data_IF_600142540594
#
_entry.id   IF_600142540594
#
_cell.length_a   1.000
_cell.length_b   1.000
_cell.length_c   1.000
_cell.angle_alpha   90.00
_cell.angle_beta   90.00
_cell.angle_gamma   90.00
#
_symmetry.space_group_name_H-M   'P 1'
#
loop_
_entity.id
_entity.type
_entity.pdbx_description
1 polymer ?
#
# COMPACT_ATOMS: atom_id res chain seq x y z
N UNK A 1 5.17 8.95 -19.22
CA UNK A 1 5.04 8.36 -17.89
C UNK A 1 4.24 9.02 -16.97
N UNK A 2 3.14 8.99 -16.53
CA UNK A 2 2.79 10.48 -15.61
C UNK A 2 3.15 9.70 -13.82
N UNK A 3 4.22 9.57 -13.22
CA UNK A 3 4.12 9.69 -11.69
C UNK A 3 3.08 9.66 -10.73
N UNK A 4 2.31 11.36 -11.42
CA UNK A 4 1.77 11.97 -9.98
C UNK A 4 -0.35 11.76 -10.70
N UNK A 5 -0.15 10.55 -11.58
CA UNK A 5 -1.71 9.99 -12.19
C UNK A 5 -2.34 10.04 -11.21
N UNK A 6 -1.67 9.00 -9.90
CA UNK A 6 -2.43 8.42 -8.85
C UNK A 6 -2.99 9.56 -7.94
N UNK A 7 -1.91 10.71 -7.77
CA UNK A 7 -3.19 11.71 -6.66
C UNK A 7 -3.74 12.67 -7.06
N UNK A 8 -3.37 13.20 -8.96
CA UNK A 8 -4.20 14.15 -9.17
C UNK A 8 -5.52 13.61 -9.47
N UNK A 9 -5.52 11.83 -10.00
CA UNK A 9 -7.30 11.20 -9.71
C UNK A 9 -7.76 11.20 -8.41
N UNK A 10 -6.99 11.37 -7.27
CA UNK A 10 -7.65 11.65 -6.08
C UNK A 10 -8.39 12.72 -6.12
N UNK A 11 -7.58 14.13 -6.19
CA UNK A 11 -8.31 15.38 -6.01
C UNK A 11 -9.14 15.43 -7.68
N UNK A 12 -9.71 14.80 -8.46
CA UNK A 12 -10.13 14.75 -9.44
C UNK A 12 -11.66 14.29 -8.86
N UNK A 13 -11.15 12.99 -8.88
CA UNK A 13 -12.23 12.29 -8.00
C UNK A 13 -13.37 13.10 -6.53
N UNK A 14 -12.57 13.39 -5.55
CA UNK A 14 -13.42 14.64 -5.12
C UNK A 14 -13.57 15.40 -5.58
N UNK A 15 -13.26 16.21 -6.37
CA UNK A 15 -14.02 17.38 -7.22
C UNK A 15 -15.15 17.01 -7.81
N UNK A 16 -15.37 15.89 -8.49
CA UNK A 16 -16.52 15.68 -9.18
C UNK A 16 -17.54 14.97 -8.42
N UNK A 17 -17.29 14.30 -7.24
CA UNK A 17 -18.10 13.50 -6.35
C UNK A 17 -18.62 14.66 -5.51
N UNK A 18 -18.03 15.69 -5.07
CA UNK A 18 -18.38 17.02 -4.42
C UNK A 18 -19.56 17.71 -5.09
N UNK A 19 -19.17 17.83 -6.26
CA UNK A 19 -20.53 18.30 -7.10
C UNK A 19 -21.42 17.43 -7.72
N UNK A 20 -21.41 16.29 -7.53
CA UNK A 20 -22.48 15.48 -8.11
C UNK A 20 -23.27 14.77 -7.46
N UNK A 21 -22.66 14.07 -6.32
CA UNK A 21 -23.12 13.51 -5.34
C UNK A 21 -23.12 12.27 -5.75
N UNK A 22 -22.99 11.60 -6.94
CA UNK A 22 -23.60 10.79 -7.97
C UNK A 22 -22.30 9.54 -7.94
N UNK A 23 -22.32 8.62 -6.60
CA UNK A 23 -20.92 7.65 -7.11
C UNK A 23 -20.94 6.75 -7.63
N UNK A 24 -21.76 6.64 -7.79
CA UNK A 24 -22.05 5.26 -9.53
C UNK A 24 -21.39 6.01 -10.58
N UNK A 25 -22.45 6.94 -11.09
CA UNK A 25 -21.83 8.03 -12.52
C UNK A 25 -20.75 8.04 -12.33
N UNK A 26 -19.83 8.71 -11.09
CA UNK A 26 -18.29 9.20 -10.76
C UNK A 26 -17.69 7.73 -11.37
N UNK A 27 -17.78 6.96 -10.84
CA UNK A 27 -16.83 5.79 -10.63
C UNK A 27 -16.76 4.99 -11.99
N UNK A 28 -18.25 5.02 -12.55
CA UNK A 28 -18.39 4.85 -14.17
C UNK A 28 -17.15 5.49 -15.22
N UNK A 29 -17.17 6.44 -15.37
CA UNK A 29 -16.62 7.83 -15.68
C UNK A 29 -15.19 7.59 -15.72
N UNK A 30 -14.79 7.20 -14.33
CA UNK A 30 -13.12 7.03 -14.09
C UNK A 30 -12.77 6.02 -13.85
N UNK A 31 -13.76 4.66 -14.06
CA UNK A 31 -13.10 3.42 -14.17
C UNK A 31 -11.42 2.74 -13.11
N UNK A 32 -11.54 2.51 -13.65
CA UNK A 32 -9.56 1.59 -12.64
C UNK A 32 -8.43 2.28 -13.40
N UNK A 33 -8.30 3.42 -13.65
CA UNK A 33 -7.30 4.60 -14.52
C UNK A 33 -6.43 4.83 -13.27
N UNK A 34 -5.39 5.31 -13.17
CA UNK A 34 -4.44 5.83 -12.31
C UNK A 34 -4.56 5.07 -11.51
N UNK A 35 -4.55 3.32 -11.10
CA UNK A 35 -4.81 2.89 -10.12
C UNK A 35 -5.86 3.07 -9.12
N UNK A 36 -7.06 3.08 -10.07
CA UNK A 36 -8.25 3.44 -9.13
C UNK A 36 -8.30 4.51 -8.21
N UNK A 37 -7.54 5.94 -8.65
CA UNK A 37 -7.13 7.13 -7.77
C UNK A 37 -8.53 7.74 -7.43
N UNK A 38 -9.59 8.03 -8.69
CA UNK A 38 -10.45 8.34 -8.89
C UNK A 38 -11.76 7.82 -7.78
N UNK A 39 -11.35 6.86 -7.53
CA UNK A 39 -12.41 6.14 -6.55
C UNK A 39 -11.76 5.96 -5.17
N UNK A 40 -10.87 6.46 -5.01
CA UNK A 40 -10.41 6.68 -3.77
C UNK A 40 -10.59 8.49 -3.33
N UNK A 41 -9.91 9.40 -4.63
CA UNK A 41 -10.73 10.42 -3.92
C UNK A 41 -12.42 10.27 -3.91
N UNK A 42 -13.19 9.73 -4.68
CA UNK A 42 -14.97 9.61 -4.55
C UNK A 42 -15.10 9.07 -3.02
N UNK A 43 -14.16 8.16 -2.47
CA UNK A 43 -14.51 7.70 -1.20
C UNK A 43 -13.93 8.47 0.20
N UNK A 44 -12.65 9.20 -0.48
CA UNK A 44 -12.29 10.44 0.45
C UNK A 44 -13.28 11.19 0.76
N UNK A 45 -13.85 11.84 0.03
CA UNK A 45 -15.08 13.03 0.02
C UNK A 45 -16.12 12.61 0.57
N UNK A 46 -16.82 11.47 0.08
CA UNK A 46 -17.80 10.91 0.52
C UNK A 46 -17.72 10.77 2.44
N UNK A 47 -16.84 10.49 2.55
CA UNK A 47 -16.17 10.19 3.93
C UNK A 47 -16.47 11.69 5.16
N UNK A 48 -16.01 12.49 4.35
CA UNK A 48 -15.41 14.23 4.42
C UNK A 48 -17.27 14.34 5.19
N UNK A 49 -17.74 14.35 3.84
CA UNK A 49 -19.21 14.86 3.91
C UNK A 49 -19.97 13.69 5.05
N UNK A 50 -20.25 12.95 4.98
CA UNK A 50 -20.80 11.21 5.55
C UNK A 50 -20.44 10.21 6.35
N UNK A 51 -19.43 11.49 7.49
CA UNK A 51 -18.57 10.25 8.50
C UNK A 51 -19.60 9.32 9.40
N UNK A 52 -20.71 9.63 9.70
CA UNK A 52 -21.01 8.69 10.83
C UNK A 52 -21.53 7.77 10.04
N UNK A 53 -22.85 7.78 9.20
CA UNK A 53 -22.67 7.01 7.67
C UNK A 53 -22.07 6.16 7.06
N UNK A 54 -21.10 6.46 6.60
CA UNK A 54 -20.00 5.68 6.03
C UNK A 54 -19.09 4.90 7.17
N UNK A 55 -18.78 5.19 7.99
CA UNK A 55 -18.47 4.32 9.47
C UNK A 55 -19.09 3.76 9.03
N UNK A 56 -20.28 3.36 9.46
CA UNK A 56 -21.16 2.14 9.88
C UNK A 56 -21.36 1.64 8.20
N UNK A 57 -21.07 2.13 7.18
CA UNK A 57 -21.03 1.03 5.93
C UNK A 57 -19.80 0.69 5.88
N UNK A 58 -18.72 0.49 6.18
CA UNK A 58 -16.94 0.20 6.32
C UNK A 58 -16.97 -1.66 5.46
N UNK A 59 -18.02 -2.01 6.69
CA UNK A 59 -18.00 -3.66 6.04
C UNK A 59 -18.91 -3.70 4.42
N UNK A 60 -19.57 -3.08 3.99
CA UNK A 60 -20.67 -3.46 3.06
C UNK A 60 -20.49 -2.34 1.60
N UNK A 61 -19.66 -1.16 1.77
CA UNK A 61 -19.20 -0.73 0.82
C UNK A 61 -19.10 -0.92 -0.25
N UNK A 62 -18.21 -1.97 -0.21
CA UNK A 62 -17.50 -2.75 -1.14
C UNK A 62 -18.13 -3.95 -2.00
N UNK A 63 -19.45 -3.75 -1.50
CA UNK A 63 -20.02 -4.87 -1.92
C UNK A 63 -21.79 -4.44 -2.93
N UNK A 64 -21.54 -3.24 -2.95
CA UNK A 64 -22.40 -2.46 -3.53
C UNK A 64 -22.12 -2.22 -5.40
N UNK A 65 -23.25 -2.64 -5.83
CA UNK A 65 -23.45 -3.27 -7.14
C UNK A 65 -22.44 -2.10 -8.03
N UNK A 66 -22.74 -0.60 -7.64
CA UNK A 66 -22.00 0.46 -8.65
C UNK A 66 -20.44 -0.03 -8.24
N UNK A 67 -19.67 -0.17 -7.53
CA UNK A 67 -18.61 -0.40 -6.79
C UNK A 67 -17.98 -1.74 -7.13
N UNK A 68 -18.46 -2.93 -7.00
CA UNK A 68 -17.84 -4.13 -7.44
C UNK A 68 -18.17 -4.54 -8.92
N UNK A 69 -18.73 -3.89 -9.61
CA UNK A 69 -18.88 -3.95 -10.99
C UNK A 69 -17.49 -3.28 -11.95
N UNK A 70 -16.83 -2.32 -11.04
CA UNK A 70 -15.83 -1.90 -11.59
C UNK A 70 -14.35 -2.16 -10.98
N UNK A 71 -14.39 -2.14 -9.43
CA UNK A 71 -13.42 -2.34 -9.07
C UNK A 71 -12.96 -3.73 -8.06
N UNK A 72 -12.38 -3.90 -8.44
CA UNK A 72 -11.65 -5.31 -7.34
C UNK A 72 -12.25 -5.36 -5.48
N UNK A 73 -12.62 -6.23 -5.00
CA UNK A 73 -12.75 -5.89 -3.60
C UNK A 73 -11.71 -4.97 -3.17
N UNK A 74 -10.34 -5.54 -3.28
CA UNK A 74 -9.18 -5.69 -2.14
C UNK A 74 -8.95 -4.09 -2.40
N UNK A 75 -8.92 -3.67 -3.89
CA UNK A 75 -9.09 -1.99 -4.31
C UNK A 75 -9.98 -1.29 -3.72
N UNK A 76 -11.26 -1.36 -3.71
CA UNK A 76 -12.13 -0.88 -2.84
C UNK A 76 -11.67 -0.66 -0.90
N UNK A 77 -11.72 -1.59 -0.81
CA UNK A 77 -11.23 -1.79 0.77
C UNK A 77 -9.99 -0.77 0.88
N UNK A 78 -8.57 -1.17 0.03
CA UNK A 78 -7.58 0.03 -0.13
C UNK A 78 -8.42 1.52 0.15
N UNK A 79 -9.36 2.15 -0.79
CA UNK A 79 -9.98 3.14 -0.83
C UNK A 79 -10.58 3.32 0.25
N UNK A 80 -11.14 2.78 0.95
CA UNK A 80 -11.93 2.92 2.66
C UNK A 80 -11.31 2.87 3.29
N UNK A 81 -9.90 2.50 3.21
CA UNK A 81 -8.74 2.76 4.38
C UNK A 81 -8.27 4.60 4.27
N UNK A 82 -8.34 5.10 3.51
CA UNK A 82 -8.62 6.30 3.07
C UNK A 82 -9.63 7.27 3.98
N UNK A 83 -10.67 6.93 3.84
CA UNK A 83 -11.44 7.18 4.52
C UNK A 83 -11.33 7.05 6.13
N UNK A 84 -12.01 5.62 6.66
CA UNK A 84 -11.29 5.29 7.79
C UNK A 84 -10.29 6.26 8.11
N UNK A 85 -9.19 6.48 7.80
CA UNK A 85 -7.99 7.58 8.60
C UNK A 85 -8.44 9.12 8.77
N UNK A 86 -9.19 9.55 7.82
CA UNK A 86 -9.79 11.03 8.02
C UNK A 86 -11.01 10.08 9.33
N UNK A 87 -12.06 9.75 9.34
CA UNK A 87 -13.15 10.08 10.10
C UNK A 87 -12.83 9.39 11.47
N UNK A 88 -11.28 8.90 11.24
CA UNK A 88 -10.73 8.59 13.01
C UNK A 88 -9.87 9.51 12.94
N UNK A 89 -9.47 10.43 12.78
CA UNK A 89 -8.87 11.62 13.25
C UNK A 89 -7.07 11.56 12.81
N UNK A 90 -7.11 10.51 11.96
CA UNK A 90 -5.32 9.71 12.00
C UNK A 90 -5.21 9.30 12.99
N UNK A 91 -5.58 8.72 13.95
CA UNK A 91 -5.62 7.65 15.26
C UNK A 91 -5.86 6.81 14.23
N UNK A 92 -4.39 6.20 14.18
CA UNK A 92 -4.19 5.18 13.52
C UNK A 92 -4.82 3.17 14.40
N UNK A 93 -4.65 3.49 15.79
CA UNK A 93 -5.02 2.69 16.18
C UNK A 93 -6.53 2.47 16.05
N UNK A 94 -7.27 3.26 16.14
CA UNK A 94 -8.70 4.01 15.88
C UNK A 94 -9.40 3.47 14.29
N UNK A 95 -8.40 4.14 13.66
CA UNK A 95 -8.39 3.61 12.13
C UNK A 95 -8.22 1.85 11.48
N UNK A 96 -7.76 1.57 12.03
CA UNK A 96 -7.14 -0.49 12.11
C UNK A 96 -8.20 -0.98 12.68
N UNK A 97 -9.14 -0.25 13.57
CA UNK A 97 -10.29 -1.10 14.53
C UNK A 97 -11.57 -1.27 13.58
N UNK A 98 -11.50 0.13 12.64
CA UNK A 98 -12.20 0.14 11.56
C UNK A 98 -11.74 -0.92 10.23
N UNK A 99 -10.80 -1.42 10.40
CA UNK A 99 -10.08 -1.75 8.67
C UNK A 99 -10.92 -3.58 9.61
N UNK A 100 -11.35 -4.05 10.58
CA UNK A 100 -11.35 -5.63 10.89
C UNK A 100 -12.84 -5.34 9.99
N UNK A 101 -13.83 -4.47 9.97
CA UNK A 101 -15.38 -4.86 9.70
C UNK A 101 -15.36 -5.10 8.30
N UNK A 102 -13.79 -5.62 7.61
CA UNK A 102 -13.95 -5.09 5.71
C UNK A 102 -13.76 -7.01 5.32
N UNK A 103 -14.20 -7.52 6.51
CA UNK A 103 -13.98 -9.34 6.24
C UNK A 103 -12.16 -10.11 6.60
N UNK A 104 -12.23 -10.39 6.04
CA UNK A 104 -10.38 -11.73 6.14
C UNK A 104 -9.17 -11.01 5.69
N UNK A 105 -8.01 -11.14 6.65
CA UNK A 105 -6.95 -10.60 6.76
C UNK A 105 -6.23 -9.66 5.88
N UNK A 106 -6.43 -10.16 4.76
CA UNK A 106 -5.98 -10.05 3.06
C UNK A 106 -6.77 -8.77 2.89
N UNK A 107 -8.35 -8.47 3.01
CA UNK A 107 -8.85 -7.25 2.84
C UNK A 107 -8.91 -6.12 3.98
N UNK A 108 -8.32 -6.82 5.34
CA UNK A 108 -8.08 -5.77 6.22
C UNK A 108 -6.96 -5.14 6.36
N UNK A 109 -5.64 -5.89 5.96
CA UNK A 109 -4.48 -5.48 5.41
C UNK A 109 -4.27 -4.56 4.10
N UNK A 110 -5.28 -4.66 3.32
CA UNK A 110 -5.21 -3.89 2.14
C UNK A 110 -6.24 -2.56 2.84
N UNK A 111 -7.05 -2.37 3.72
CA UNK A 111 -7.67 -1.37 4.15
C UNK A 111 -6.43 -0.63 5.11
N UNK A 112 -5.78 -1.54 6.08
CA UNK A 112 -4.87 -0.24 6.96
C UNK A 112 -3.99 -0.61 5.93
N UNK A 113 -3.36 -0.50 5.05
CA UNK A 113 -2.45 0.37 3.44
C UNK A 113 -2.92 1.46 3.42
N UNK A 114 -4.21 1.62 2.94
CA UNK A 114 -4.65 2.84 2.59
C UNK A 114 -4.68 3.84 3.42
N UNK A 115 -5.24 3.13 4.92
CA UNK A 115 -5.30 4.27 6.22
C UNK A 115 -3.75 4.45 6.45
N UNK A 116 -2.62 4.08 6.30
CA UNK A 116 -1.42 4.76 6.42
C UNK A 116 -0.97 5.25 5.15
N UNK A 117 -1.28 5.05 4.05
CA UNK A 117 -1.03 6.17 2.91
C UNK A 117 -1.72 7.52 3.02
N UNK A 118 -3.20 7.47 3.77
CA UNK A 118 -3.49 8.64 3.88
C UNK A 118 -2.87 9.44 5.16
N UNK A 119 -2.10 9.10 6.26
CA UNK A 119 -1.64 9.48 7.40
C UNK A 119 -0.16 9.65 6.73
N UNK A 120 0.30 9.07 5.63
CA UNK A 120 1.64 9.84 5.27
C UNK A 120 1.75 10.72 4.52
N UNK A 121 0.73 10.70 3.66
CA UNK A 121 0.45 11.85 2.83
C UNK A 121 -0.26 13.34 3.60
N UNK A 122 -0.64 12.83 4.85
CA UNK A 122 -1.54 14.11 5.71
C UNK A 122 -0.61 14.62 6.50
N UNK A 123 0.42 14.06 7.04
CA UNK A 123 1.44 13.86 8.07
C UNK A 123 2.85 14.96 7.88
N UNK A 124 2.95 14.99 6.45
CA UNK A 124 4.62 15.13 5.93
C UNK A 124 5.13 16.38 6.98
N UNK A 125 4.18 17.22 7.24
CA UNK A 125 4.38 18.70 7.67
C UNK A 125 4.61 18.96 9.06
N UNK A 126 4.11 17.66 9.81
CA UNK A 126 4.33 17.72 11.40
C UNK A 126 5.13 15.88 11.98
N UNK A 127 6.05 15.74 11.34
CA UNK A 127 6.77 14.58 11.65
C UNK A 127 7.79 15.42 12.95
N UNK A 128 7.23 15.76 14.33
CA UNK A 128 7.84 15.82 15.26
C UNK A 128 7.78 14.03 16.05
N UNK A 129 8.54 13.22 14.93
CA UNK A 129 7.72 11.66 15.30
C UNK A 129 8.67 11.63 16.97
N UNK A 130 8.14 10.96 17.45
CA UNK A 130 8.37 10.17 18.76
C UNK A 130 9.26 9.17 18.04
N UNK A 131 9.44 8.71 17.53
CA UNK A 131 10.83 7.44 17.15
C UNK A 131 11.04 7.54 15.58
N UNK A 132 12.10 6.94 15.63
CA UNK A 132 12.72 7.21 13.47
C UNK A 132 12.00 6.09 13.10
N UNK A 133 10.98 5.32 13.66
CA UNK A 133 9.75 4.15 12.71
C UNK A 133 8.24 4.38 13.28
N UNK A 134 7.87 5.78 13.73
CA UNK A 134 7.02 6.00 14.18
C UNK A 134 6.12 6.33 12.53
N UNK A 135 4.88 5.75 12.71
CA UNK A 135 3.80 5.04 13.66
C UNK A 135 3.91 3.93 13.98
N UNK A 136 4.39 2.85 13.25
CA UNK A 136 4.91 1.52 12.54
C UNK A 136 5.55 0.75 13.85
N UNK A 137 6.05 1.63 15.18
CA UNK A 137 6.79 0.87 16.45
C UNK A 137 5.34 0.84 17.17
N UNK A 138 4.57 2.12 17.10
CA UNK A 138 3.16 2.73 18.04
C UNK A 138 2.19 1.49 17.63
N UNK A 139 1.96 1.25 16.21
CA UNK A 139 0.00 0.58 15.86
C UNK A 139 1.20 -0.73 15.43
N UNK A 140 0.73 -1.62 15.92
CA UNK A 140 1.68 -3.04 16.05
C UNK A 140 0.67 -4.24 15.23
N UNK A 141 -0.41 -3.96 14.46
CA UNK A 141 -1.30 -4.34 13.25
C UNK A 141 -1.02 -3.99 12.23
N UNK A 142 -0.62 -5.38 11.07
CA UNK A 142 -0.60 -4.95 9.73
C UNK A 142 0.86 -4.14 9.75
N UNK A 143 1.94 -4.71 10.03
CA UNK A 143 3.35 -3.61 10.06
C UNK A 143 3.40 -3.52 8.70
N UNK A 144 3.74 -4.34 7.50
CA UNK A 144 3.89 -4.41 5.97
C UNK A 144 3.16 -3.26 4.71
N UNK A 145 1.65 -3.21 5.87
CA UNK A 145 0.74 -1.76 5.49
C UNK A 145 1.98 -1.09 6.01
N UNK A 146 1.90 -0.15 7.15
CA UNK A 146 2.43 0.98 7.71
C UNK A 146 3.86 0.77 6.49
N UNK A 147 5.01 -0.05 6.54
CA UNK A 147 6.18 -0.22 6.27
C UNK A 147 6.10 -0.34 4.76
N UNK A 148 5.47 -0.15 3.90
CA UNK A 148 5.01 0.20 2.27
C UNK A 148 5.11 1.46 2.57
N UNK A 149 5.01 2.47 3.10
CA UNK A 149 5.18 3.71 3.13
C UNK A 149 6.54 4.82 3.91
N UNK A 150 6.61 4.36 5.48
CA UNK A 150 7.23 4.53 5.98
C UNK A 150 8.48 4.61 5.53
N UNK A 151 9.47 3.16 4.53
CA UNK A 151 10.38 3.06 4.28
C UNK A 151 11.10 4.13 3.03
N UNK A 152 10.04 4.57 2.66
CA UNK A 152 10.24 5.83 2.27
C UNK A 152 11.21 7.33 2.76
N UNK A 153 10.68 7.52 3.82
CA UNK A 153 10.79 8.37 4.72
C UNK A 153 12.54 8.21 5.28
N UNK A 154 12.23 6.60 6.31
CA UNK A 154 13.55 6.40 6.26
C UNK A 154 14.50 6.52 5.36
N UNK A 155 14.19 5.86 3.95
CA UNK A 155 15.10 5.62 2.36
C UNK A 155 15.46 7.74 2.90
N UNK A 156 14.83 8.25 2.73
CA UNK A 156 14.76 10.08 2.57
C UNK A 156 15.64 10.77 3.85
N UNK A 157 15.53 10.29 5.23
CA UNK A 157 16.29 10.88 6.26
C UNK A 157 17.60 10.23 6.26
N UNK A 158 18.04 8.52 5.86
CA UNK A 158 19.54 8.27 5.82
C UNK A 158 20.19 9.11 4.54
N UNK A 159 19.29 9.27 3.34
CA UNK A 159 19.87 9.90 1.94
C UNK A 159 20.85 11.27 2.58
N UNK A 160 19.42 12.16 3.34
CA UNK A 160 20.17 13.10 3.23
C UNK A 160 21.37 13.24 4.38
N UNK A 161 21.57 12.19 5.37
CA UNK A 161 23.31 11.62 5.66
C UNK A 161 24.09 11.36 4.92
N UNK A 162 24.13 11.04 3.07
CA UNK A 162 24.46 10.27 2.54
C UNK A 162 24.66 8.71 2.28
N UNK A 163 23.59 8.36 2.97
CA UNK A 163 23.60 6.99 3.48
C UNK A 163 23.07 6.52 1.84
N UNK A 164 23.11 5.09 1.54
CA UNK A 164 22.53 4.81 0.53
C UNK A 164 21.73 3.36 0.97
N UNK A 165 21.16 2.69 -0.13
CA UNK A 165 20.82 1.35 -0.04
C UNK A 165 20.92 0.57 0.99
N UNK A 166 22.25 -0.01 1.26
CA UNK A 166 22.92 -0.61 2.41
C UNK A 166 22.63 0.29 4.08
N UNK A 167 22.21 1.35 4.13
CA UNK A 167 21.84 1.79 5.43
C UNK A 167 20.39 1.47 5.62
N UNK A 168 19.66 1.42 4.38
CA UNK A 168 18.05 1.42 4.42
C UNK A 168 17.98 -0.10 5.21
N UNK A 169 18.39 -1.30 4.63
CA UNK A 169 18.52 -2.57 4.59
C UNK A 169 19.31 -2.97 5.83
N UNK A 170 20.30 -2.58 6.44
CA UNK A 170 20.95 -2.41 7.99
C UNK A 170 19.85 -1.82 9.24
N UNK A 171 19.15 -1.16 8.45
CA UNK A 171 17.69 -0.29 9.57
C UNK A 171 17.08 -1.71 9.67
N UNK A 172 16.16 -2.23 8.09
CA UNK A 172 15.29 -3.37 8.06
C UNK A 172 15.72 -4.63 8.77
N UNK A 173 16.95 -4.56 9.15
CA UNK A 173 17.87 -5.96 9.35
C UNK A 173 17.52 -5.89 11.15
N UNK A 174 17.73 -4.65 11.75
CA UNK A 174 17.86 -4.28 12.82
C UNK A 174 16.72 -4.51 13.99
N UNK A 175 15.32 -4.22 12.98
CA UNK A 175 13.80 -4.70 13.31
C UNK A 175 14.35 -6.01 14.16
N UNK A 176 12.80 -6.13 15.29
CA UNK A 176 12.71 -7.35 15.55
C UNK A 176 12.66 -8.45 14.25
N UNK A 177 13.04 -9.76 14.48
CA UNK A 177 13.21 -10.46 13.07
C UNK A 177 11.57 -11.10 12.63
N UNK A 178 10.88 -11.30 13.09
CA UNK A 178 9.18 -11.06 12.58
C UNK A 178 8.41 -9.63 12.11
N UNK A 179 9.42 -8.91 12.32
CA UNK A 179 8.66 -7.45 11.59
C UNK A 179 9.77 -7.20 10.49
N UNK A 180 10.89 -7.76 10.46
CA UNK A 180 11.92 -7.44 9.20
C UNK A 180 11.22 -7.86 7.65
N UNK A 181 9.87 -8.99 7.30
CA UNK A 181 9.89 -9.08 6.36
C UNK A 181 8.92 -8.00 6.08
N UNK A 182 7.90 -7.08 7.04
CA UNK A 182 7.40 -6.01 6.86
C UNK A 182 8.09 -4.97 6.09
N UNK A 183 9.13 -4.89 6.81
CA UNK A 183 10.07 -3.36 6.46
C UNK A 183 10.44 -3.92 4.56
N UNK A 184 11.12 -4.82 5.04
CA UNK A 184 11.44 -5.61 3.57
C UNK A 184 10.44 -5.19 1.95
N UNK A 185 9.23 -5.75 2.58
CA UNK A 185 8.16 -5.21 1.60
C UNK A 185 8.07 -3.46 1.11
N UNK A 186 8.43 -2.46 2.20
CA UNK A 186 8.00 -1.17 2.18
C UNK A 186 9.75 -0.99 1.49
N UNK A 187 10.87 -1.79 1.26
CA UNK A 187 12.29 -1.43 0.84
C UNK A 187 11.78 -1.78 -0.66
N UNK A 188 11.01 -2.79 -0.69
CA UNK A 188 10.53 -3.22 -2.71
C UNK A 188 9.85 -2.52 -3.25
N UNK A 189 8.98 -1.90 -2.56
CA UNK A 189 7.85 -0.78 -2.78
C UNK A 189 8.33 0.59 -3.35
N UNK A 190 9.48 0.86 -2.47
CA UNK A 190 10.28 2.35 -2.76
C UNK A 190 11.30 1.82 -3.92
N UNK A 191 11.61 0.43 -3.82
CA UNK A 191 12.85 0.65 -5.13
C UNK A 191 11.88 0.01 -6.20
N UNK A 192 10.82 0.69 -6.62
CA UNK A 192 10.23 0.29 -7.55
C UNK A 192 10.54 0.81 -9.32
N UNK A 193 10.96 2.04 -8.96
CA UNK A 193 11.23 2.85 -9.90
C UNK A 193 12.32 2.28 -10.55
N UNK A 194 13.50 1.89 -9.67
CA UNK A 194 14.92 1.31 -9.90
C UNK A 194 14.84 0.38 -10.59
N UNK A 195 14.05 -0.47 -10.13
CA UNK A 195 13.53 -1.84 -10.81
C UNK A 195 12.91 -1.75 -12.62
N UNK A 196 12.41 -0.56 -11.94
CA UNK A 196 11.92 -0.39 -13.80
C UNK A 196 12.91 0.18 -14.75
N UNK A 197 14.21 0.42 -14.20
CA UNK A 197 14.87 1.14 -14.84
C UNK A 197 16.08 0.03 -15.06
N UNK A 198 16.35 -0.51 -14.52
CA UNK A 198 17.41 -1.65 -14.52
C UNK A 198 16.64 -2.77 -13.64
N UNK A 199 15.85 -4.42 -14.04
CA UNK A 199 15.39 -5.22 -13.96
C UNK A 199 16.17 -6.12 -13.16
N UNK A 200 17.55 -6.17 -13.23
CA UNK A 200 18.79 -6.39 -12.99
C UNK A 200 19.26 -6.41 -11.29
N UNK A 201 18.53 -5.40 -11.08
CA UNK A 201 18.76 -4.56 -9.54
C UNK A 201 17.81 -5.27 -8.74
N UNK A 202 17.00 -5.72 -8.86
CA UNK A 202 16.25 -6.83 -7.70
C UNK A 202 16.40 -7.52 -6.91
N UNK A 203 17.87 -8.27 -7.79
CA UNK A 203 18.88 -9.22 -7.06
C UNK A 203 19.44 -8.25 -5.75
N UNK A 204 19.70 -7.33 -6.00
CA UNK A 204 20.37 -6.28 -4.90
C UNK A 204 19.58 -5.96 -3.76
N UNK A 205 18.48 -5.57 -4.02
CA UNK A 205 17.45 -4.78 -3.60
C UNK A 205 17.05 -6.46 -2.88
N UNK A 206 16.50 -6.95 -3.17
CA UNK A 206 15.40 -8.03 -2.25
C UNK A 206 16.54 -9.30 -2.02
N UNK A 207 18.10 -9.31 -2.09
CA UNK A 207 18.82 -10.61 -2.03
C UNK A 207 19.63 -10.45 -0.57
N UNK A 208 18.90 -9.75 0.68
CA UNK A 208 19.17 -9.77 1.68
C UNK A 208 18.54 -9.95 2.76
N UNK A 209 19.06 -10.52 4.16
CA UNK A 209 18.01 -10.61 5.37
C UNK A 209 17.48 -12.26 4.78
N UNK A 210 16.18 -12.61 5.85
CA UNK A 210 16.04 -13.95 5.77
C UNK A 210 15.02 -14.21 4.47
N UNK A 211 14.27 -15.53 4.51
CA UNK A 211 13.56 -15.58 3.28
C UNK A 211 12.43 -15.26 3.09
N UNK A 212 11.80 -15.00 4.06
CA UNK A 212 10.74 -14.33 4.84
C UNK A 212 10.93 -13.09 3.91
N UNK A 213 11.60 -11.90 3.93
CA UNK A 213 12.42 -10.93 3.92
C UNK A 213 12.55 -10.49 2.37
N UNK A 214 13.21 -11.52 2.04
CA UNK A 214 13.62 -11.28 0.43
C UNK A 214 11.90 -11.24 -0.74
N UNK A 215 11.43 -12.92 0.13
CA UNK A 215 10.06 -12.58 -0.63
C UNK A 215 9.20 -11.69 -0.38
N UNK A 216 9.00 -10.85 0.73
CA UNK A 216 7.86 -9.55 0.99
C UNK A 216 8.81 -8.65 0.51
N UNK A 217 10.02 -8.58 -0.17
CA UNK A 217 10.43 -7.73 -0.80
C UNK A 217 10.32 -7.57 -2.13
N UNK A 218 10.58 -8.45 -2.74
CA UNK A 218 10.10 -8.96 -4.31
C UNK A 218 8.68 -9.12 -4.82
N UNK A 219 7.75 -9.06 -3.24
CA UNK A 219 6.67 -8.50 -3.38
C UNK A 219 5.93 -7.29 -3.30
N UNK A 220 6.90 -6.44 -3.24
CA UNK A 220 6.79 -5.28 -2.80
C UNK A 220 7.53 -4.11 -3.92
N UNK A 221 8.33 -4.96 -4.91
CA UNK A 221 8.67 -4.53 -5.75
C UNK A 221 7.50 -4.69 -6.80
N UNK A 222 7.16 -6.55 -7.14
CA UNK A 222 6.63 -7.06 -8.86
C UNK A 222 5.20 -6.56 -8.24
N UNK A 223 4.45 -6.56 -7.17
CA UNK A 223 2.78 -6.16 -6.98
C UNK A 223 2.66 -5.14 -8.18
N UNK A 224 3.65 -3.58 -7.44
CA UNK A 224 3.11 -2.63 -7.49
C UNK A 224 3.44 -2.29 -9.26
N UNK A 225 4.99 -3.14 -9.80
CA UNK A 225 5.02 -2.67 -10.85
C UNK A 225 4.03 -3.70 -12.12
N UNK A 226 3.50 -4.65 -11.50
CA UNK A 226 2.51 -5.19 -12.41
C UNK A 226 1.46 -4.56 -12.67
N UNK A 227 1.16 -3.88 -11.36
CA UNK A 227 -0.22 -2.66 -11.72
C UNK A 227 0.58 -1.22 -12.94
N UNK A 228 1.30 -1.09 -13.02
CA UNK A 228 1.96 0.10 -13.92
C UNK A 228 2.48 -0.86 -15.51
N UNK A 229 3.03 -1.79 -15.22
CA UNK A 229 3.55 -2.84 -16.63
C UNK A 229 3.88 -4.00 -16.25
N UNK A 230 2.49 -5.27 -16.23
CA UNK A 230 2.52 -5.80 -16.15
C UNK A 230 3.60 -7.15 -16.85
N UNK A 231 3.83 -6.76 -18.58
CA UNK A 231 4.83 -7.62 -19.25
C UNK A 231 6.41 -7.45 -18.31
N UNK A 232 6.65 -5.62 -18.17
CA UNK A 232 7.99 -5.90 -17.98
C UNK A 232 8.09 -6.41 -16.03
N UNK A 233 7.01 -6.23 -15.40
CA UNK A 233 6.95 -7.21 -13.88
C UNK A 233 7.19 -9.05 -14.50
N UNK A 234 6.88 -9.13 -15.51
CA UNK A 234 6.84 -10.65 -15.48
C UNK A 234 8.73 -11.00 -16.41
N UNK A 235 9.09 -9.79 -16.65
CA UNK A 235 10.36 -9.78 -17.13
C UNK A 235 11.51 -10.08 -16.18
N UNK A 236 11.20 -8.73 -15.47
CA UNK A 236 11.89 -9.07 -14.13
C UNK A 236 12.14 -10.27 -12.79
N UNK A 237 11.66 -11.15 -13.50
CA UNK A 237 11.14 -12.74 -12.86
C UNK A 237 12.47 -13.30 -13.52
N UNK A 238 12.76 -12.79 -14.88
CA UNK A 238 13.72 -13.80 -15.12
C UNK A 238 15.26 -13.56 -14.49
N UNK A 239 15.38 -12.02 -13.69
CA UNK A 239 16.56 -12.46 -13.05
C UNK A 239 16.63 -12.72 -11.84
N UNK A 240 15.79 -13.30 -11.05
CA UNK A 240 15.71 -14.13 -10.29
C UNK A 240 15.79 -15.79 -10.56
N UNK A 241 16.08 -16.47 -9.23
CA UNK A 241 15.95 -18.36 -9.52
C UNK A 241 15.22 -18.45 -8.58
N UNK A 242 14.76 -20.43 -8.50
CA UNK A 242 14.11 -21.12 -7.51
C UNK A 242 13.19 -20.45 -6.82
N UNK A 243 12.81 -20.89 -5.57
CA UNK A 243 11.88 -19.90 -5.08
C UNK A 243 11.16 -18.53 -5.21
N UNK A 244 12.57 -17.81 -5.22
CA UNK A 244 12.45 -16.05 -5.43
C UNK A 244 11.67 -15.80 -6.73
N UNK A 245 11.59 -17.18 -7.79
CA UNK A 245 11.36 -16.76 -9.48
C UNK A 245 10.35 -16.75 -8.85
N UNK A 246 9.28 -18.19 -8.50
CA UNK A 246 8.12 -18.07 -8.14
C UNK A 246 7.40 -17.50 -7.51
N UNK A 247 7.87 -16.65 -6.48
CA UNK A 247 6.85 -15.57 -5.85
C UNK A 247 7.03 -14.27 -6.52
N UNK A 248 7.91 -14.11 -7.33
CA UNK A 248 7.90 -13.20 -8.53
C UNK A 248 6.57 -13.14 -9.34
N UNK A 249 6.70 -14.44 -10.24
CA UNK A 249 5.80 -14.97 -10.74
C UNK A 249 4.59 -14.77 -10.19
N UNK A 250 4.17 -15.09 -9.44
CA UNK A 250 2.80 -15.62 -8.50
C UNK A 250 2.46 -13.57 -8.26
N UNK A 251 3.09 -12.81 -7.62
CA UNK A 251 3.05 -11.59 -7.89
C UNK A 251 2.72 -11.00 -9.15
N UNK A 252 3.56 -11.02 -10.05
CA UNK A 252 3.69 -10.40 -11.12
C UNK A 252 2.18 -10.71 -12.17
N UNK A 253 1.35 -11.81 -11.80
CA UNK A 253 0.28 -12.49 -12.37
C UNK A 253 -0.41 -11.74 -11.45
N UNK A 254 -0.79 -11.75 -9.89
CA UNK A 254 -1.67 -11.54 -9.09
C UNK A 254 -1.62 -10.10 -8.94
N UNK A 255 -0.79 -9.40 -9.26
CA UNK A 255 -0.62 -7.41 -8.84
C UNK A 255 -1.05 -7.22 -7.47
N UNK A 256 -1.61 -6.30 -7.50
CA UNK A 256 -1.96 -6.08 -6.02
C UNK A 256 -3.22 -6.41 -6.28
N UNK A 257 -4.20 -6.69 -4.56
CA UNK A 257 -4.86 -7.02 -3.99
C UNK A 257 -5.42 -8.06 -3.94
N UNK A 258 -4.27 -9.58 -4.17
CA UNK A 258 -4.67 -10.64 -4.26
C UNK A 258 -4.84 -11.27 -2.77
N UNK A 259 -5.58 -11.83 -2.62
CA UNK A 259 -6.02 -12.72 -1.05
C UNK A 259 -5.79 -13.81 -0.71
N UNK A 260 -4.46 -14.45 -1.95
CA UNK A 260 -3.62 -15.70 -1.34
C UNK A 260 -2.20 -15.11 -2.13
N UNK A 261 -1.49 -15.04 -1.74
CA UNK A 261 -0.07 -15.39 -2.06
C UNK A 261 1.14 -15.77 -1.35
N UNK A 262 2.16 -16.26 -1.44
CA UNK A 262 3.12 -16.60 -1.00
C UNK A 262 3.58 -15.61 0.22
N UNK A 263 4.20 -16.18 1.97
CA UNK A 263 4.44 -15.06 2.50
C UNK A 263 3.45 -14.29 2.93
N UNK A 264 1.82 -14.27 2.77
CA UNK A 264 0.71 -13.40 3.29
C UNK A 264 0.74 -13.59 4.68
N UNK A 265 1.10 -14.42 5.41
CA UNK A 265 1.49 -14.62 6.66
C UNK A 265 2.24 -13.43 7.67
N UNK A 266 3.10 -12.66 6.81
CA UNK A 266 3.92 -11.87 7.25
C UNK A 266 3.52 -10.87 7.11
N UNK A 267 2.14 -10.43 6.37
CA UNK A 267 1.63 -9.29 6.45
C UNK A 267 1.34 -8.59 7.58
N UNK A 268 0.98 -9.54 8.43
CA UNK A 268 -0.14 -9.31 9.47
C UNK A 268 0.81 -9.32 10.72
N UNK A 269 1.71 -9.38 10.70
CA UNK A 269 2.84 -9.26 11.84
C UNK A 269 2.41 -8.13 12.57
N UNK A 270 2.82 -8.04 13.78
CA UNK A 270 2.94 -6.69 14.34
C UNK A 270 4.39 -6.44 14.88
N UNK A 271 4.82 -5.09 15.83
CA UNK A 271 5.51 -5.12 16.40
C UNK A 271 5.50 -5.35 18.45
#
# INVERSE_FOLDING_TARGET
KYPNCHDHAHELGKAAYAVTRDLPGVLQACSTRCVSGCMHGVLMEAFAEQPETLRARVATLCDEPAMRRIHKRGDCVHGIGHGVAYVSDYDMKRALGLCEAVGERAYQFYCASGAYMQFFMAFEAKMAARSDHYPCDEAPRFAAACYRYEVFFIAARLGRQGKGLPAVIAECLALPTRVQPACFHGLGHASVGTVMQSPARIREVCGQGPEAAQWLCIQGVVEKLAELDQPLAIRVCTELQGRRAEVCREAAHNKLYATRKAGLEHYFVGY
#
